data_IF_099762575944
#
_entry.id   IF_099762575944
#
_cell.length_a   1.000
_cell.length_b   1.000
_cell.length_c   1.000
_cell.angle_alpha   90.00
_cell.angle_beta   90.00
_cell.angle_gamma   90.00
#
_symmetry.space_group_name_H-M   'P 1'
#
loop_
_entity.id
_entity.type
_entity.pdbx_description
1 polymer ?
#
# COMPACT_ATOMS: atom_id res chain seq x y z
N UNK A 1 -3.37 9.73 13.71
CA UNK A 1 -2.21 8.88 13.04
C UNK A 1 -2.02 7.66 13.51
N UNK A 2 -2.56 7.61 14.91
CA UNK A 2 -2.51 6.51 15.86
C UNK A 2 -3.30 5.12 15.38
N UNK A 3 -5.15 5.63 14.78
CA UNK A 3 -5.70 4.62 14.48
C UNK A 3 -4.97 3.30 13.41
N UNK A 4 -4.11 4.42 12.31
CA UNK A 4 -3.35 3.54 10.86
C UNK A 4 -2.25 2.41 11.20
N UNK A 5 -1.72 2.41 12.43
CA UNK A 5 -0.40 1.90 12.85
C UNK A 5 -0.66 0.62 13.58
N UNK A 6 -2.13 0.36 13.94
CA UNK A 6 -3.16 -0.86 14.96
C UNK A 6 -3.84 -1.65 14.12
N UNK A 7 -4.08 -0.73 13.26
CA UNK A 7 -5.05 -1.52 12.33
C UNK A 7 -5.32 -2.82 12.17
N UNK A 8 -3.80 -2.84 11.50
CA UNK A 8 -3.43 -5.01 10.70
C UNK A 8 -3.11 -5.74 11.74
N UNK A 9 -2.49 -5.33 12.58
CA UNK A 9 -2.35 -5.95 13.93
C UNK A 9 -4.01 -6.12 14.59
N UNK A 10 -5.08 -5.59 14.91
CA UNK A 10 -6.39 -5.65 15.23
C UNK A 10 -7.10 -6.64 14.40
N UNK A 11 -6.86 -6.41 13.82
CA UNK A 11 -7.44 -7.63 12.49
C UNK A 11 -6.60 -8.93 12.12
N UNK A 12 -5.47 -8.45 12.45
CA UNK A 12 -4.77 -9.93 12.13
C UNK A 12 -4.98 -10.68 14.05
N UNK A 13 -5.58 -10.76 15.09
CA UNK A 13 -5.76 -10.45 16.60
C UNK A 13 -7.11 -11.60 16.51
N UNK A 14 -7.45 -10.51 15.59
CA UNK A 14 -9.07 -10.93 15.51
C UNK A 14 -9.42 -12.21 14.68
N UNK A 15 -9.14 -12.11 13.91
CA UNK A 15 -8.87 -13.26 12.82
C UNK A 15 -8.67 -14.82 13.90
N UNK A 16 -7.15 -14.89 14.62
CA UNK A 16 -6.54 -15.26 15.65
C UNK A 16 -7.59 -16.35 16.49
N UNK A 17 -8.58 -15.21 16.99
CA UNK A 17 -9.96 -15.42 17.99
C UNK A 17 -10.50 -16.10 17.31
N UNK A 18 -11.11 -16.24 16.22
CA UNK A 18 -12.34 -16.45 15.27
C UNK A 18 -11.88 -18.04 14.58
N UNK A 19 -10.20 -18.45 14.58
CA UNK A 19 -10.05 -19.36 14.59
C UNK A 19 -9.99 -20.47 15.54
N UNK A 20 -9.35 -19.46 16.54
CA UNK A 20 -10.24 -20.35 18.24
C UNK A 20 -11.18 -21.09 18.39
N UNK A 21 -11.90 -19.95 18.14
CA UNK A 21 -13.44 -20.21 18.65
C UNK A 21 -13.95 -21.75 17.41
N UNK A 22 -13.59 -21.42 15.73
CA UNK A 22 -13.90 -22.33 15.57
C UNK A 22 -13.19 -23.87 16.30
N UNK A 23 -12.00 -24.04 16.31
CA UNK A 23 -11.35 -24.87 17.09
C UNK A 23 -12.22 -25.45 18.05
N UNK A 24 -12.63 -24.62 19.03
CA UNK A 24 -13.04 -24.88 20.42
C UNK A 24 -14.68 -25.36 20.51
N UNK A 25 -15.24 -24.53 18.76
CA UNK A 25 -16.45 -25.21 18.63
C UNK A 25 -16.70 -26.83 18.30
N UNK A 26 -16.00 -27.08 17.48
CA UNK A 26 -15.18 -28.33 16.42
C UNK A 26 -15.44 -29.24 17.87
N UNK A 27 -14.47 -29.29 18.84
CA UNK A 27 -13.63 -30.28 20.29
C UNK A 27 -15.04 -30.16 21.33
N UNK A 28 -15.70 -29.07 21.36
CA UNK A 28 -16.43 -29.12 22.93
C UNK A 28 -17.42 -30.25 22.59
N UNK A 29 -17.52 -31.05 23.80
CA UNK A 29 -18.14 -31.91 23.96
C UNK A 29 -19.87 -32.08 24.10
N UNK A 30 -19.85 -30.83 24.56
CA UNK A 30 -21.28 -30.40 25.13
C UNK A 30 -21.98 -29.48 24.11
N UNK A 31 -23.09 -30.34 23.61
CA UNK A 31 -24.21 -29.80 21.98
C UNK A 31 -24.39 -28.38 22.16
N UNK A 32 -24.52 -27.87 23.76
CA UNK A 32 -24.76 -26.09 23.66
C UNK A 32 -24.00 -25.44 22.88
N UNK A 33 -22.24 -25.60 23.73
CA UNK A 33 -21.21 -24.91 23.67
C UNK A 33 -20.96 -25.12 22.35
N UNK A 34 -20.73 -26.23 21.56
CA UNK A 34 -20.83 -26.88 20.45
C UNK A 34 -21.64 -26.04 19.17
N UNK A 35 -22.86 -26.00 19.22
CA UNK A 35 -23.51 -25.00 18.47
C UNK A 35 -23.78 -23.41 18.69
N UNK A 36 -23.25 -23.15 19.66
CA UNK A 36 -23.16 -21.81 19.93
C UNK A 36 -21.88 -21.19 19.42
N UNK A 37 -20.43 -21.80 19.65
CA UNK A 37 -19.06 -21.38 19.01
C UNK A 37 -19.22 -21.44 17.74
N UNK A 38 -19.74 -22.68 16.86
CA UNK A 38 -19.75 -22.51 15.93
C UNK A 38 -21.01 -21.96 14.76
N UNK A 39 -21.65 -21.57 15.67
CA UNK A 39 -22.61 -20.36 14.71
C UNK A 39 -21.71 -19.17 14.84
N UNK A 40 -21.12 -18.70 16.03
CA UNK A 40 -20.63 -17.20 16.05
C UNK A 40 -19.59 -17.56 14.99
N UNK A 41 -18.73 -18.17 15.31
CA UNK A 41 -17.58 -18.55 13.92
C UNK A 41 -18.23 -18.32 12.68
N UNK A 42 -19.12 -18.80 12.12
CA UNK A 42 -20.22 -18.93 10.58
C UNK A 42 -20.38 -17.18 10.33
N UNK A 43 -21.03 -16.87 11.59
CA UNK A 43 -21.36 -15.68 10.98
C UNK A 43 -19.97 -14.51 11.42
N UNK A 44 -19.08 -14.48 12.06
CA UNK A 44 -17.97 -14.05 12.29
C UNK A 44 -17.42 -14.39 10.16
N UNK A 45 -17.08 -15.10 10.15
CA UNK A 45 -16.47 -15.86 8.60
C UNK A 45 -17.22 -15.10 7.42
N UNK A 46 -18.79 -14.87 7.47
CA UNK A 46 -19.27 -14.20 6.50
C UNK A 46 -19.22 -12.89 6.88
N UNK A 47 -19.10 -12.08 7.49
CA UNK A 47 -18.72 -10.74 7.77
C UNK A 47 -17.61 -10.15 7.78
N UNK A 48 -16.52 -11.29 7.74
CA UNK A 48 -15.52 -10.94 7.45
C UNK A 48 -14.76 -11.13 6.08
N UNK A 49 -15.59 -12.36 4.74
CA UNK A 49 -16.32 -11.90 3.62
C UNK A 49 -16.66 -11.04 2.85
N UNK A 50 -17.42 -10.43 3.72
CA UNK A 50 -18.34 -9.23 3.10
C UNK A 50 -17.45 -7.93 3.51
N UNK A 51 -16.47 -7.45 4.78
CA UNK A 51 -15.90 -6.95 4.89
C UNK A 51 -14.77 -6.96 4.19
N UNK A 52 -14.23 -7.85 3.46
CA UNK A 52 -13.31 -7.90 2.32
C UNK A 52 -13.27 -7.71 1.42
N UNK A 53 -14.97 -8.23 0.77
CA UNK A 53 -15.14 -7.80 -0.25
C UNK A 53 -15.43 -5.67 -0.52
N UNK A 54 -15.66 -5.28 0.63
CA UNK A 54 -16.56 -3.92 0.63
C UNK A 54 -14.69 -3.48 0.63
N UNK A 55 -13.95 -3.80 1.18
CA UNK A 55 -12.62 -2.98 1.38
C UNK A 55 -11.67 -3.44 -0.28
N UNK A 56 -12.32 -3.95 -1.34
CA UNK A 56 -12.06 -4.12 -2.21
C UNK A 56 -12.66 -3.55 -3.28
N UNK A 57 -13.73 -2.73 -3.07
CA UNK A 57 -14.10 -1.54 -3.90
C UNK A 57 -13.83 -0.37 -3.11
N UNK A 58 -13.60 -0.40 -1.77
CA UNK A 58 -13.34 0.90 -1.25
C UNK A 58 -11.64 1.46 -1.24
N UNK A 59 -11.00 0.40 -1.21
CA UNK A 59 -9.21 0.71 -1.80
C UNK A 59 -9.39 0.66 -3.79
N UNK A 60 -9.86 0.46 -4.44
CA UNK A 60 -10.28 1.02 -5.75
C UNK A 60 -10.58 2.29 -6.09
N UNK A 61 -11.41 2.25 -5.34
CA UNK A 61 -12.77 3.41 -5.47
C UNK A 61 -11.07 4.95 -4.50
N UNK A 62 -10.79 4.87 -3.85
CA UNK A 62 -10.25 5.67 -2.76
C UNK A 62 -8.72 5.79 -3.33
N UNK A 63 -8.23 5.13 -3.94
CA UNK A 63 -7.10 5.54 -4.70
C UNK A 63 -7.13 5.95 -6.11
N UNK A 64 -8.14 6.11 -6.81
CA UNK A 64 -8.60 7.40 -7.77
C UNK A 64 -8.55 8.74 -7.26
N UNK A 65 -9.43 8.60 -5.89
CA UNK A 65 -9.34 9.60 -5.23
C UNK A 65 -8.21 10.49 -4.54
N UNK A 66 -7.42 9.75 -3.96
CA UNK A 66 -6.13 10.14 -3.89
C UNK A 66 -5.13 11.17 -3.99
N UNK A 67 -5.11 10.48 -5.02
CA UNK A 67 -4.04 11.44 -6.34
C UNK A 67 -4.86 12.29 -6.89
N UNK A 68 -6.32 12.52 -7.04
CA UNK A 68 -6.64 13.42 -7.62
C UNK A 68 -6.75 13.55 -9.25
N UNK A 69 -7.12 14.62 -9.57
CA UNK A 69 -6.84 15.04 -11.31
C UNK A 69 -5.98 15.45 -11.71
N UNK A 70 -4.93 16.23 -10.52
CA UNK A 70 -3.71 16.87 -10.66
C UNK A 70 -2.64 16.63 -9.69
N UNK A 71 -1.35 16.35 -9.37
CA UNK A 71 -0.75 16.86 -8.47
C UNK A 71 -0.17 18.22 -7.75
N UNK A 72 -1.02 19.20 -8.47
CA UNK A 72 -0.81 20.48 -7.48
C UNK A 72 -2.42 20.92 -6.69
N UNK A 73 -3.06 19.97 -6.95
CA UNK A 73 -4.84 20.24 -6.72
C UNK A 73 -4.75 20.00 -4.93
N UNK A 74 -3.64 18.70 -4.50
CA UNK A 74 -4.26 17.89 -3.59
C UNK A 74 -3.33 19.23 -2.52
N UNK A 75 -3.98 19.30 -1.53
CA UNK A 75 -3.23 20.24 -0.42
C UNK A 75 -2.40 19.15 0.44
N UNK A 76 -2.08 18.02 0.23
CA UNK A 76 -1.69 17.01 0.95
C UNK A 76 -0.25 16.90 0.54
N UNK A 77 -0.02 17.63 -0.80
CA UNK A 77 1.64 17.63 -1.17
C UNK A 77 1.86 18.77 -1.99
N UNK A 78 1.61 19.59 -1.34
CA UNK A 78 1.48 21.43 -1.40
C UNK A 78 3.11 21.68 -0.88
N UNK A 79 3.10 21.24 0.36
CA UNK A 79 4.97 21.32 1.36
C UNK A 79 5.76 20.85 0.51
N UNK A 80 5.50 18.93 0.19
CA UNK A 80 6.33 18.61 -1.15
C UNK A 80 6.76 19.72 -2.80
N UNK A 81 5.68 19.80 -3.02
CA UNK A 81 5.24 20.36 -4.54
C UNK A 81 6.49 22.01 -4.07
N UNK A 82 6.56 22.94 -3.02
CA UNK A 82 6.92 23.70 -2.30
C UNK A 82 8.76 23.28 -2.32
N UNK A 83 8.79 22.22 -1.50
CA UNK A 83 10.32 21.94 -1.24
C UNK A 83 11.39 21.20 -2.89
N UNK A 84 10.01 20.83 -3.36
CA UNK A 84 11.20 20.19 -4.90
C UNK A 84 10.85 21.36 -6.08
N UNK A 85 10.12 22.86 -6.13
CA UNK A 85 10.34 23.71 -6.72
C UNK A 85 11.65 24.57 -6.16
N UNK A 86 11.75 24.68 -5.13
CA UNK A 86 13.24 25.47 -4.11
C UNK A 86 14.40 24.65 -4.18
N UNK A 87 14.33 23.22 -4.19
CA UNK A 87 15.86 22.36 -4.65
C UNK A 87 15.42 22.30 -5.97
N UNK A 88 14.42 22.50 -7.13
CA UNK A 88 14.95 22.21 -8.41
C UNK A 88 15.69 23.96 -9.05
N UNK A 89 15.18 24.68 -8.20
CA UNK A 89 16.31 26.34 -8.52
C UNK A 89 17.30 26.63 -7.96
N UNK A 90 17.58 25.82 -6.33
CA UNK A 90 18.66 25.91 -5.58
C UNK A 90 19.96 25.37 -6.44
N UNK A 91 19.53 23.79 -6.79
CA UNK A 91 20.44 22.94 -6.78
C UNK A 91 21.10 22.86 -8.44
N UNK A 92 22.64 22.42 -8.42
CA UNK A 92 23.45 23.50 -10.08
C UNK A 92 23.11 24.91 -10.44
N UNK A 93 22.99 25.72 -9.39
CA UNK A 93 22.82 26.49 -9.72
C UNK A 93 24.16 27.71 -9.02
N UNK A 94 24.33 29.41 -9.36
CA UNK A 94 25.12 29.73 -8.79
C UNK A 94 25.59 29.32 -7.45
N UNK A 95 24.39 29.32 -6.51
CA UNK A 95 23.94 29.66 -5.09
C UNK A 95 24.71 28.26 -4.87
N UNK A 96 24.63 27.15 -5.49
CA UNK A 96 24.62 25.64 -5.10
C UNK A 96 25.27 24.89 -6.00
N UNK A 97 26.74 24.72 -6.36
CA UNK A 97 27.46 24.62 -7.70
C UNK A 97 27.16 23.05 -7.25
N UNK A 98 27.07 21.91 -7.97
CA UNK A 98 27.15 20.60 -7.89
C UNK A 98 27.99 19.79 -8.17
N UNK A 99 28.36 18.64 -7.61
CA UNK A 99 29.44 17.56 -8.35
C UNK A 99 28.57 16.16 -9.46
N UNK A 100 29.17 17.26 -10.87
CA UNK A 100 28.31 16.64 -11.94
C UNK A 100 29.57 15.75 -12.40
N UNK A 101 29.37 14.93 -12.60
CA UNK A 101 30.22 14.54 -13.95
C UNK A 101 29.17 13.94 -15.28
N UNK A 102 29.81 14.43 -16.18
CA UNK A 102 29.21 14.77 -17.88
C UNK A 102 29.10 13.17 -18.17
N UNK A 103 30.41 12.65 -17.77
CA UNK A 103 30.17 10.97 -18.78
C UNK A 103 29.22 10.13 -18.47
N UNK A 104 28.34 10.25 -17.01
CA UNK A 104 27.45 9.52 -16.90
C UNK A 104 25.83 10.23 -17.70
N UNK A 105 25.86 11.54 -18.06
CA UNK A 105 24.89 11.26 -18.57
C UNK A 105 24.95 11.13 -20.75
N UNK A 106 23.68 10.55 -21.17
CA UNK A 106 23.95 9.68 -22.56
C UNK A 106 23.24 11.27 -23.44
N UNK A 107 22.47 11.94 -23.23
CA UNK A 107 21.98 13.59 -23.57
C UNK A 107 22.84 14.67 -22.82
N UNK A 108 24.23 15.38 -23.28
CA UNK A 108 24.50 16.66 -22.64
C UNK A 108 23.61 17.53 -23.19
N UNK A 109 22.36 17.92 -23.41
CA UNK A 109 21.93 19.11 -23.21
C UNK A 109 21.17 19.39 -22.03
N UNK A 110 21.03 18.08 -21.16
CA UNK A 110 20.19 18.42 -20.02
C UNK A 110 21.35 19.02 -18.78
N UNK A 111 22.30 19.61 -19.41
CA UNK A 111 23.34 20.02 -18.19
C UNK A 111 23.04 21.28 -18.87
N UNK A 112 23.03 22.11 -20.43
CA UNK A 112 22.54 23.55 -20.83
C UNK A 112 22.19 24.39 -19.26
N UNK A 113 23.22 25.63 -18.91
CA UNK A 113 22.36 26.44 -17.73
C UNK A 113 22.46 25.60 -16.58
N UNK A 114 23.22 24.81 -16.02
CA UNK A 114 23.92 24.29 -14.77
C UNK A 114 25.12 24.12 -14.48
N UNK A 115 25.16 25.04 -13.32
CA UNK A 115 26.52 24.96 -12.82
C UNK A 115 26.97 23.84 -11.94
N UNK A 116 28.21 23.32 -12.64
CA UNK A 116 28.88 21.57 -12.33
C UNK A 116 30.16 21.51 -12.20
N UNK A 117 30.61 20.77 -11.59
CA UNK A 117 32.32 20.44 -12.10
C UNK A 117 32.36 19.07 -11.21
N UNK A 118 33.43 17.99 -12.05
CA UNK A 118 33.52 16.52 -11.19
C UNK A 118 34.60 16.98 -10.24
N UNK A 119 34.06 17.41 -9.21
CA UNK A 119 34.81 17.68 -8.08
C UNK A 119 34.62 17.03 -7.04
N UNK A 120 35.12 16.16 -6.26
CA UNK A 120 34.41 15.17 -4.85
C UNK A 120 33.43 15.97 -3.57
N UNK A 121 34.42 17.28 -3.68
CA UNK A 121 34.17 18.59 -2.61
C UNK A 121 32.68 19.14 -3.18
N UNK A 122 32.20 19.21 -3.96
CA UNK A 122 30.84 19.68 -4.26
C UNK A 122 29.89 18.23 -4.06
N UNK A 123 28.51 19.19 -3.37
CA UNK A 123 27.26 18.34 -3.43
C UNK A 123 27.19 17.62 -4.47
N UNK A 124 26.16 16.21 -4.20
CA UNK A 124 25.83 15.51 -5.27
C UNK A 124 24.49 15.50 -5.01
N UNK A 125 23.65 16.31 -4.16
CA UNK A 125 22.34 15.66 -3.91
C UNK A 125 21.79 17.29 -3.20
N UNK A 126 20.88 17.36 -3.42
CA UNK A 126 20.49 19.25 -2.72
C UNK A 126 20.60 19.22 -1.47
N UNK A 127 20.18 18.28 -0.30
CA UNK A 127 20.92 18.19 1.03
C UNK A 127 21.95 18.52 1.44
N UNK A 128 23.01 18.41 0.54
CA UNK A 128 24.37 18.95 0.86
C UNK A 128 24.86 20.18 0.13
N UNK A 129 23.64 21.11 -0.30
CA UNK A 129 24.08 22.59 -0.62
C UNK A 129 23.75 23.31 0.58
N UNK A 130 25.20 24.10 1.10
CA UNK A 130 25.01 25.77 2.04
C UNK A 130 23.87 26.48 1.47
N UNK A 131 22.79 26.90 2.24
CA UNK A 131 21.69 27.68 2.83
C UNK A 131 20.42 27.13 1.97
N UNK A 132 20.14 25.34 1.81
CA UNK A 132 19.22 25.07 1.28
C UNK A 132 18.65 24.27 3.08
N UNK A 133 16.94 24.85 3.13
CA UNK A 133 16.67 24.54 4.41
C UNK A 133 16.16 23.08 4.46
N UNK A 134 17.46 21.88 4.63
CA UNK A 134 16.87 20.33 4.89
C UNK A 134 16.10 19.96 6.34
N UNK A 135 15.86 21.32 7.27
CA UNK A 135 15.08 20.41 8.15
C UNK A 135 13.82 21.00 7.96
N UNK A 136 13.34 22.13 7.84
CA UNK A 136 11.65 22.47 7.35
C UNK A 136 11.83 21.36 6.03
N UNK A 137 11.97 21.00 5.48
CA UNK A 137 11.73 20.22 4.12
C UNK A 137 12.27 18.71 4.19
N UNK A 138 12.47 18.49 5.37
CA UNK A 138 13.26 17.40 6.03
C UNK A 138 12.28 15.75 5.68
N UNK A 139 10.74 15.87 5.66
CA UNK A 139 9.86 14.70 5.28
C UNK A 139 9.67 14.52 3.52
N UNK A 140 9.52 15.83 2.85
CA UNK A 140 9.96 16.18 1.48
C UNK A 140 10.56 15.09 0.74
N UNK A 141 12.46 16.04 1.69
CA UNK A 141 13.20 15.54 1.01
C UNK A 141 14.01 14.02 1.08
N UNK A 142 13.52 13.35 1.98
CA UNK A 142 13.13 11.47 2.39
C UNK A 142 12.56 11.11 1.34
N UNK A 143 11.20 11.27 1.14
CA UNK A 143 10.44 11.06 0.53
C UNK A 143 10.60 10.65 -0.93
N UNK A 144 10.93 11.87 -1.41
CA UNK A 144 12.05 12.21 -3.00
C UNK A 144 12.77 11.03 -3.19
N UNK A 145 13.63 11.56 -2.36
CA UNK A 145 14.87 10.60 -2.29
C UNK A 145 14.55 9.18 -2.42
N UNK A 146 13.76 8.53 -1.98
CA UNK A 146 13.17 7.09 -2.11
C UNK A 146 12.78 7.35 -3.66
N UNK A 147 12.24 8.27 -3.82
CA UNK A 147 11.23 7.92 -5.24
C UNK A 147 12.51 8.25 -6.10
N UNK A 148 12.86 9.05 -6.19
CA UNK A 148 14.10 8.79 -7.03
C UNK A 148 14.80 7.78 -7.06
N UNK A 149 15.14 7.16 -5.86
CA UNK A 149 15.79 5.66 -5.64
C UNK A 149 15.27 4.53 -6.48
N UNK A 150 14.01 4.85 -6.21
CA UNK A 150 13.21 3.30 -6.51
C UNK A 150 12.32 3.29 -7.88
N UNK A 151 12.05 4.69 -8.78
CA UNK A 151 11.56 5.10 -9.88
C UNK A 151 12.44 5.43 -10.68
N UNK A 152 13.58 5.67 -10.44
CA UNK A 152 14.53 6.92 -12.05
C UNK A 152 13.48 7.92 -11.80
N UNK A 153 13.02 8.89 -11.71
CA UNK A 153 12.38 9.74 -11.55
C UNK A 153 12.83 10.90 -11.14
N UNK A 154 12.86 12.29 -11.55
CA UNK A 154 13.30 13.13 -10.90
C UNK A 154 11.91 14.53 -11.25
N UNK A 155 11.89 15.14 -9.87
CA UNK A 155 10.84 16.22 -9.99
C UNK A 155 8.93 15.77 -9.83
N UNK A 156 8.31 16.71 -9.03
CA UNK A 156 7.18 16.00 -8.31
C UNK A 156 6.20 15.98 -9.74
N UNK A 157 5.39 17.25 -9.60
CA UNK A 157 4.74 17.59 -11.09
C UNK A 157 5.33 17.45 -12.29
N UNK A 158 6.48 18.49 -11.82
CA UNK A 158 7.36 18.48 -13.92
C UNK A 158 8.69 17.89 -13.27
N UNK A 159 9.03 16.56 -14.63
CA UNK A 159 9.73 15.93 -14.56
C UNK A 159 11.26 16.82 -14.79
N UNK A 160 12.57 16.21 -13.85
CA UNK A 160 13.54 16.82 -14.47
C UNK A 160 14.52 15.97 -15.11
N UNK A 161 15.16 16.30 -15.85
CA UNK A 161 15.84 15.19 -16.40
C UNK A 161 17.19 14.73 -15.84
N UNK A 162 17.92 15.36 -14.41
CA UNK A 162 18.78 15.12 -14.07
C UNK A 162 18.19 14.71 -11.85
N UNK A 163 18.79 14.08 -11.63
CA UNK A 163 18.45 13.68 -10.11
C UNK A 163 18.82 14.83 -8.94
N UNK A 164 17.69 15.10 -8.50
CA UNK A 164 17.79 16.45 -7.29
C UNK A 164 18.18 16.10 -5.94
N UNK A 165 17.03 14.88 -5.45
CA UNK A 165 17.30 14.39 -3.95
C UNK A 165 18.26 12.98 -4.34
N UNK A 166 18.54 12.40 -4.78
CA UNK A 166 19.47 11.40 -4.82
C UNK A 166 20.86 11.77 -5.91
N UNK A 167 21.82 11.37 -5.94
CA UNK A 167 23.14 11.07 -6.33
C UNK A 167 22.49 11.34 -7.69
N UNK A 168 22.91 12.81 -8.43
CA UNK A 168 23.04 13.50 -9.91
C UNK A 168 23.85 12.65 -10.92
N UNK A 169 25.08 11.46 -10.30
CA UNK A 169 25.64 11.47 -11.22
C UNK A 169 25.35 9.62 -11.05
N UNK A 170 23.38 9.03 -11.20
CA UNK A 170 23.17 8.08 -11.58
C UNK A 170 22.90 8.64 -13.25
N UNK A 171 22.90 9.15 -13.55
CA UNK A 171 22.67 9.87 -15.24
C UNK A 171 20.94 10.32 -15.49
N UNK A 172 21.11 10.31 -16.38
CA UNK A 172 19.77 10.58 -17.07
C UNK A 172 18.32 9.97 -16.00
N UNK A 173 17.24 10.66 -15.85
CA UNK A 173 15.90 10.22 -15.55
C UNK A 173 15.03 9.78 -16.82
N UNK A 174 14.17 8.82 -16.50
CA UNK A 174 13.53 8.11 -17.04
C UNK A 174 12.41 9.10 -17.60
N UNK A 175 12.42 10.50 -17.55
CA UNK A 175 11.94 11.58 -18.57
C UNK A 175 10.52 11.58 -17.83
N UNK A 176 9.94 10.84 -16.92
CA UNK A 176 8.57 11.05 -16.27
C UNK A 176 9.01 11.66 -14.98
N UNK A 177 7.49 12.45 -14.31
CA UNK A 177 7.92 13.09 -13.18
C UNK A 177 7.71 11.71 -11.96
N UNK A 178 8.27 11.69 -10.46
CA UNK A 178 8.02 11.04 -9.75
C UNK A 178 6.56 10.90 -9.41
N UNK A 179 5.26 12.02 -9.62
CA UNK A 179 4.14 11.91 -9.22
C UNK A 179 3.40 10.90 -9.85
N UNK A 180 3.97 10.95 -11.45
CA UNK A 180 3.12 10.24 -12.52
C UNK A 180 3.63 8.70 -11.68
N UNK A 181 5.19 8.23 -11.70
CA UNK A 181 5.72 7.10 -11.60
C UNK A 181 5.27 6.76 -10.16
N UNK A 182 5.15 7.24 -9.43
CA UNK A 182 4.19 6.87 -7.95
C UNK A 182 2.47 6.67 -8.03
N UNK A 183 2.18 7.51 -8.83
CA UNK A 183 0.93 7.32 -8.76
C UNK A 183 0.41 5.89 -9.65
N UNK A 184 1.14 6.10 -10.33
CA UNK A 184 0.87 4.73 -11.32
C UNK A 184 1.26 3.44 -10.56
N UNK A 185 1.97 3.62 -9.77
CA UNK A 185 2.76 2.21 -9.18
C UNK A 185 1.94 1.64 -7.77
N UNK A 186 1.03 3.26 -7.20
CA UNK A 186 0.29 3.02 -6.34
C UNK A 186 -1.17 2.03 -6.54
N UNK A 187 -1.25 2.67 -7.72
CA UNK A 187 -3.13 2.23 -8.49
C UNK A 187 -2.39 1.18 -8.82
N UNK A 188 -1.41 0.54 -9.21
CA UNK A 188 -1.36 -1.22 -9.83
C UNK A 188 -1.20 -1.54 -8.10
N UNK A 189 -0.50 -1.09 -7.60
CA UNK A 189 -0.48 -1.95 -6.19
C UNK A 189 -1.57 -2.40 -5.74
N UNK A 190 -2.37 -0.97 -4.88
CA UNK A 190 -4.20 -1.09 -4.75
C UNK A 190 -4.81 -2.07 -5.47
N UNK A 191 -4.52 -1.76 -7.01
CA UNK A 191 -5.47 -2.97 -7.73
C UNK A 191 -5.45 -4.57 -7.37
N UNK A 192 -3.80 -4.63 -7.33
CA UNK A 192 -3.32 -6.15 -7.10
C UNK A 192 -4.09 -6.58 -5.71
N UNK A 193 -3.85 -5.97 -4.83
CA UNK A 193 -4.24 -5.79 -3.26
C UNK A 193 -5.79 -5.58 -3.17
N UNK A 194 -6.31 -5.10 -4.15
CA UNK A 194 -8.17 -5.04 -3.70
C UNK A 194 -8.33 -6.80 -4.78
N UNK A 195 -7.34 -7.25 -5.67
CA UNK A 195 -7.76 -8.54 -6.02
C UNK A 195 -7.70 -9.59 -5.33
N UNK A 196 -6.76 -9.58 -4.27
CA UNK A 196 -5.96 -10.46 -2.94
C UNK A 196 -7.46 -10.38 -2.43
N UNK A 197 -7.66 -9.51 -2.10
CA UNK A 197 -9.09 -9.32 -0.96
C UNK A 197 -10.08 -9.63 -1.12
N UNK A 198 -10.98 -9.47 -2.47
CA UNK A 198 -11.68 -10.13 -3.13
C UNK A 198 -11.60 -11.74 -3.44
N UNK A 199 -10.41 -11.89 -3.58
CA UNK A 199 -10.24 -13.79 -3.63
C UNK A 199 -10.46 -14.31 -1.98
N UNK A 200 -9.84 -13.58 -1.15
CA UNK A 200 -10.17 -14.28 0.14
C UNK A 200 -11.54 -13.65 0.52
N UNK A 201 -12.45 -12.87 0.49
CA UNK A 201 -13.76 -12.38 0.70
C UNK A 201 -14.62 -13.65 -0.12
N UNK A 202 -13.96 -14.12 -1.49
CA UNK A 202 -14.84 -15.37 -2.09
C UNK A 202 -14.30 -16.44 -1.36
N UNK A 203 -13.61 -16.97 -1.11
CA UNK A 203 -13.13 -18.24 0.26
C UNK A 203 -13.80 -18.31 1.26
N UNK A 204 -13.65 -17.39 1.63
CA UNK A 204 -14.65 -16.80 3.10
C UNK A 204 -15.82 -17.07 3.03
N UNK A 205 -17.01 -16.73 1.85
CA UNK A 205 -18.41 -16.90 1.37
C UNK A 205 -18.20 -18.75 1.05
N UNK A 206 -17.59 -19.05 0.30
CA UNK A 206 -17.41 -20.58 0.11
C UNK A 206 -17.47 -21.51 1.17
N UNK A 207 -16.19 -20.75 2.19
CA UNK A 207 -16.01 -21.54 3.46
C UNK A 207 -17.49 -21.78 3.81
N UNK A 208 -17.94 -20.71 3.83
CA UNK A 208 -19.44 -20.55 4.84
C UNK A 208 -20.45 -21.30 4.57
N UNK A 209 -20.45 -21.55 2.83
CA UNK A 209 -21.29 -22.38 2.13
C UNK A 209 -21.18 -23.82 2.36
N UNK A 210 -20.35 -24.20 2.16
CA UNK A 210 -19.81 -25.24 2.23
C UNK A 210 -20.04 -25.93 3.93
N UNK A 211 -19.81 -25.17 4.64
CA UNK A 211 -19.86 -25.51 6.06
C UNK A 211 -21.78 -25.61 6.77
N UNK A 212 -21.87 -24.89 6.08
CA UNK A 212 -23.81 -24.34 6.22
C UNK A 212 -24.16 -25.83 5.33
N UNK A 213 -23.61 -26.23 3.99
CA UNK A 213 -24.46 -27.72 3.27
C UNK A 213 -23.72 -29.39 3.96
N UNK A 214 -22.97 -28.56 5.04
CA UNK A 214 -22.25 -29.98 5.51
C UNK A 214 -22.69 -30.00 7.19
N UNK A 215 -23.49 -29.01 7.76
CA UNK A 215 -24.50 -28.79 8.89
C UNK A 215 -26.07 -29.42 8.35
N UNK A 216 -26.52 -29.21 7.26
CA UNK A 216 -27.85 -29.43 7.20
C UNK A 216 -28.07 -30.69 6.52
N UNK A 217 -26.91 -31.16 6.49
CA UNK A 217 -26.65 -32.60 5.69
C UNK A 217 -26.26 -33.94 6.85
N UNK A 218 -25.47 -33.22 8.00
CA UNK A 218 -25.25 -34.03 9.04
C UNK A 218 -26.79 -33.45 10.15
N UNK A 219 -27.86 -32.84 9.97
CA UNK A 219 -28.86 -32.64 10.80
C UNK A 219 -29.86 -33.98 9.42
N UNK A 220 -30.02 -33.73 8.67
CA UNK A 220 -30.60 -34.89 7.72
C UNK A 220 -30.82 -35.99 8.24
N UNK A 221 -29.43 -36.47 8.55
CA UNK A 221 -28.49 -38.15 8.68
C UNK A 221 -28.80 -38.39 10.09
N UNK A 222 -29.25 -36.91 11.04
CA UNK A 222 -30.04 -37.54 12.56
C UNK A 222 -31.06 -37.36 12.73
N UNK A 223 -31.93 -36.99 11.91
CA UNK A 223 -33.42 -37.08 11.22
C UNK A 223 -33.46 -38.53 11.30
N UNK A 224 -33.19 -39.17 10.42
CA UNK A 224 -33.36 -40.55 9.37
C UNK A 224 -32.89 -41.46 10.30
N UNK A 225 -31.97 -41.41 11.61
CA UNK A 225 -31.04 -42.58 12.33
C UNK A 225 -32.36 -42.48 13.75
N UNK A 226 -32.74 -41.32 13.84
CA UNK A 226 -33.47 -41.19 14.73
C UNK A 226 -35.03 -41.90 14.43
N UNK A 227 -35.27 -41.43 13.27
CA UNK A 227 -36.84 -42.58 12.61
C UNK A 227 -35.93 -43.98 12.81
N UNK A 228 -35.21 -44.36 11.94
CA UNK A 228 -34.86 -45.37 11.70
C UNK A 228 -34.73 -46.55 13.27
N UNK A 229 -34.42 -45.65 14.48
CA UNK A 229 -34.80 -46.39 16.00
C UNK A 229 -35.91 -46.33 16.43
N UNK A 230 -37.26 -45.09 15.90
CA UNK A 230 -38.34 -45.64 16.53
C UNK A 230 -38.97 -46.40 15.85
N UNK A 231 -38.80 -47.11 14.91
CA UNK A 231 -39.09 -47.99 13.70
C UNK A 231 -38.66 -49.44 14.65
N UNK A 232 -37.59 -49.36 14.78
CA UNK A 232 -36.90 -50.87 15.72
C UNK A 232 -37.81 -50.86 16.82
N UNK A 233 -38.76 -49.90 17.61
CA UNK A 233 -38.62 -50.03 19.42
C UNK A 233 -40.38 -50.56 19.10
N UNK A 234 -41.08 -50.33 18.23
CA UNK A 234 -42.56 -50.94 17.81
C UNK A 234 -42.57 -52.09 17.35
#
# INVERSE_FOLDING_TARGET
MFGQKYGALIIGISLIIIGIFGILGSTAKKVCFQRGFLFFHHISVLLFGILFIILFYLLNFQAKEYFGKSCESTQNFKELSDGVKSANESFCSISCPCNLDPTKFKDKSVLKGKIGFSNSLLPSNVQDCIGFDSEKYKYPIQLMNILEMNFSCSGWCTSTSIFVFSDINRGNTSGLSCFNKFQNYYEDYVTIMGYISLCLGILFILSFTFIFCLYCEKEKLKKKKAQELRLLYQ
#
